data_IF_279370453929
#
_entry.id   IF_279370453929
#
_cell.length_a   1.000
_cell.length_b   1.000
_cell.length_c   1.000
_cell.angle_alpha   90.00
_cell.angle_beta   90.00
_cell.angle_gamma   90.00
#
_symmetry.space_group_name_H-M   'P 1'
#
loop_
_entity.id
_entity.type
_entity.pdbx_description
1 polymer ?
#
# COMPACT_ATOMS: atom_id res chain seq x y z
N UNK A 1 -11.41 22.57 -32.30
CA UNK A 1 -11.02 21.25 -32.56
C UNK A 1 -10.00 20.58 -32.47
N UNK A 2 -9.66 19.46 -31.39
CA UNK A 2 -8.75 19.06 -31.43
C UNK A 2 -8.02 18.30 -32.14
N UNK A 3 -8.68 17.56 -33.45
CA UNK A 3 -8.06 16.70 -34.51
C UNK A 3 -7.91 17.64 -35.88
N UNK A 4 -7.65 18.08 -36.77
CA UNK A 4 -7.94 18.76 -37.91
C UNK A 4 -7.86 17.49 -39.11
N UNK A 5 -9.02 17.77 -40.04
CA UNK A 5 -9.14 16.86 -41.21
C UNK A 5 -8.35 16.62 -41.62
N UNK A 6 -7.03 17.28 -42.02
CA UNK A 6 -5.92 16.98 -42.82
C UNK A 6 -4.98 15.77 -41.76
N UNK A 7 -5.01 15.52 -40.74
CA UNK A 7 -4.64 14.63 -40.34
C UNK A 7 -4.70 12.86 -40.77
N UNK A 8 -6.35 12.70 -40.65
CA UNK A 8 -6.71 11.82 -41.46
C UNK A 8 -6.65 11.33 -42.78
N UNK A 9 -6.40 12.64 -43.95
CA UNK A 9 -5.75 12.78 -45.15
C UNK A 9 -4.52 11.99 -44.72
N UNK A 10 -3.09 12.56 -44.31
CA UNK A 10 -2.22 12.36 -44.15
C UNK A 10 -2.10 10.62 -43.64
N UNK A 11 -2.75 10.62 -42.69
CA UNK A 11 -2.51 8.57 -41.67
C UNK A 11 -3.07 7.79 -42.94
N UNK A 12 -4.30 8.29 -44.03
CA UNK A 12 -4.27 7.48 -45.40
C UNK A 12 -3.12 7.20 -46.42
N UNK A 13 -2.32 8.10 -46.13
CA UNK A 13 -1.09 8.34 -46.89
C UNK A 13 0.11 7.43 -45.98
N UNK A 14 -0.17 7.18 -45.15
CA UNK A 14 0.78 6.26 -44.14
C UNK A 14 1.77 6.87 -42.96
N UNK A 15 1.38 8.28 -43.43
CA UNK A 15 1.99 9.53 -42.12
C UNK A 15 1.04 9.67 -41.13
N UNK A 16 1.01 9.15 -40.38
CA UNK A 16 0.60 9.12 -38.53
C UNK A 16 0.73 10.37 -37.92
N UNK A 17 0.13 10.90 -36.55
CA UNK A 17 0.55 12.01 -35.96
C UNK A 17 -0.49 11.09 -34.27
N UNK A 18 0.58 12.30 -33.51
CA UNK A 18 -0.38 12.09 -32.47
C UNK A 18 -0.13 13.22 -31.87
N UNK A 19 -1.35 13.97 -31.09
CA UNK A 19 -2.04 15.23 -30.41
C UNK A 19 -2.03 14.70 -29.24
N UNK A 20 -0.96 15.47 -28.31
CA UNK A 20 -1.15 14.96 -26.80
C UNK A 20 -1.40 16.59 -26.63
N UNK A 21 -2.54 16.49 -25.86
CA UNK A 21 -4.35 17.79 -24.67
C UNK A 21 -4.15 17.26 -23.32
N UNK A 22 -3.58 18.44 -23.60
CA UNK A 22 -3.34 19.03 -21.97
C UNK A 22 -4.87 19.56 -21.41
N UNK A 23 -5.49 19.73 -20.92
CA UNK A 23 -6.56 19.79 -20.28
C UNK A 23 -7.53 19.60 -18.98
N UNK A 24 -8.04 20.62 -18.28
CA UNK A 24 -8.52 20.04 -17.09
C UNK A 24 -9.79 19.29 -17.59
N UNK A 25 -10.53 17.96 -17.01
CA UNK A 25 -11.34 17.26 -16.84
C UNK A 25 -12.76 18.11 -17.05
N UNK A 26 -13.67 17.61 -17.92
CA UNK A 26 -14.95 17.69 -18.13
C UNK A 26 -15.27 18.04 -19.67
N UNK A 27 -16.83 18.45 -19.56
CA UNK A 27 -17.53 17.61 -20.65
C UNK A 27 -17.02 18.13 -22.52
N UNK A 28 -16.71 19.58 -22.49
CA UNK A 28 -15.87 20.50 -23.60
C UNK A 28 -14.67 19.04 -24.29
N UNK A 29 -14.33 18.01 -22.95
CA UNK A 29 -13.11 17.50 -23.46
C UNK A 29 -13.29 16.27 -23.89
N UNK A 30 -14.43 15.63 -23.13
CA UNK A 30 -15.36 14.35 -23.50
C UNK A 30 -15.94 14.64 -25.29
N UNK A 31 -16.75 16.14 -25.55
CA UNK A 31 -16.94 15.90 -26.30
C UNK A 31 -16.39 16.42 -27.98
N UNK A 32 -15.29 16.61 -27.38
CA UNK A 32 -14.10 16.66 -28.38
C UNK A 32 -13.60 15.53 -28.96
N UNK A 33 -13.59 14.68 -28.07
CA UNK A 33 -12.72 13.25 -28.22
C UNK A 33 -13.99 12.57 -29.29
N UNK A 34 -14.92 12.74 -28.63
CA UNK A 34 -16.56 11.99 -29.44
C UNK A 34 -16.64 12.44 -30.76
N UNK A 35 -16.47 13.78 -30.77
CA UNK A 35 -16.22 14.14 -32.22
C UNK A 35 -15.38 13.99 -33.43
N UNK A 36 -13.93 13.94 -32.50
CA UNK A 36 -12.93 13.41 -33.24
C UNK A 36 -13.54 11.92 -33.75
N UNK A 37 -13.77 10.68 -32.94
CA UNK A 37 -14.27 9.71 -33.05
C UNK A 37 -14.87 9.57 -34.17
N UNK A 38 -16.17 10.40 -34.56
CA UNK A 38 -17.06 10.73 -35.76
C UNK A 38 -16.39 11.02 -36.92
N UNK A 39 -15.35 11.74 -36.64
CA UNK A 39 -14.96 12.06 -37.53
C UNK A 39 -13.96 11.38 -38.64
N UNK A 40 -13.36 10.17 -37.60
CA UNK A 40 -12.47 8.98 -38.20
C UNK A 40 -13.05 7.87 -38.50
N UNK A 41 -14.87 7.74 -37.95
CA UNK A 41 -15.43 6.88 -38.92
C UNK A 41 -15.95 6.78 -39.95
N UNK A 42 -16.28 8.75 -40.02
CA UNK A 42 -16.78 9.40 -41.47
C UNK A 42 -15.56 9.00 -42.59
N UNK A 43 -14.14 8.83 -42.30
CA UNK A 43 -13.67 9.04 -43.31
C UNK A 43 -12.93 7.41 -43.23
N UNK A 44 -13.28 6.31 -42.70
CA UNK A 44 -13.15 5.05 -43.07
C UNK A 44 -11.47 4.68 -42.13
N UNK A 45 -12.25 4.98 -41.06
CA UNK A 45 -10.75 4.81 -39.71
C UNK A 45 -11.08 3.70 -38.52
N UNK A 46 -10.57 2.83 -38.48
CA UNK A 46 -11.11 1.99 -37.09
C UNK A 46 -10.99 2.78 -36.15
N UNK A 47 -11.79 2.60 -34.72
CA UNK A 47 -11.73 3.40 -33.73
C UNK A 47 -11.35 2.72 -32.53
N UNK A 48 -10.45 3.20 -31.69
CA UNK A 48 -10.07 2.28 -30.50
C UNK A 48 -10.03 3.20 -29.53
N UNK A 49 -10.72 3.09 -28.16
CA UNK A 49 -10.43 4.46 -27.17
C UNK A 49 -10.27 3.40 -25.84
N UNK A 50 -9.44 3.72 -24.75
CA UNK A 50 -8.82 3.27 -24.15
C UNK A 50 -8.79 4.44 -22.89
N UNK A 51 -9.94 4.60 -21.81
CA UNK A 51 -9.76 5.40 -20.54
C UNK A 51 -9.04 4.56 -19.62
N UNK A 52 -7.71 5.57 -19.02
CA UNK A 52 -7.19 5.43 -17.81
C UNK A 52 -7.59 5.20 -16.91
N UNK A 53 -7.04 4.67 -15.76
CA UNK A 53 -7.41 4.32 -14.68
C UNK A 53 -6.57 3.97 -13.31
N UNK A 54 -6.32 4.25 -12.69
CA UNK A 54 -5.24 3.91 -11.55
C UNK A 54 -5.51 2.87 -10.88
N UNK A 55 -6.02 1.71 -10.96
CA UNK A 55 -6.07 0.77 -10.63
C UNK A 55 -6.02 -0.60 -11.32
N UNK A 56 -5.71 0.00 -12.88
CA UNK A 56 -5.73 -0.92 -14.18
C UNK A 56 -4.11 -1.74 -14.18
N UNK A 57 -3.68 -2.95 -14.50
CA UNK A 57 -2.94 -3.88 -14.66
C UNK A 57 -1.99 -2.90 -15.58
N UNK A 58 -0.63 -3.46 -15.65
CA UNK A 58 0.49 -2.50 -16.71
C UNK A 58 -0.05 -2.55 -18.32
N UNK A 59 0.05 -1.71 -18.90
CA UNK A 59 -0.15 -1.19 -20.17
C UNK A 59 -1.84 -1.63 -20.37
N UNK A 60 -2.46 -1.70 -19.67
CA UNK A 60 -3.70 -1.58 -19.66
C UNK A 60 -4.46 -1.21 -21.10
N UNK A 61 -4.09 0.71 -21.03
CA UNK A 61 -4.69 1.25 -22.45
C UNK A 61 -3.99 0.46 -23.94
N UNK A 62 -2.80 0.00 -23.85
CA UNK A 62 -3.11 -0.23 -25.02
C UNK A 62 -3.51 -2.04 -25.23
N UNK A 63 -3.59 -2.72 -24.24
CA UNK A 63 -4.52 -3.49 -24.21
C UNK A 63 -5.83 -3.27 -24.91
N UNK A 64 -6.58 -2.64 -24.21
CA UNK A 64 -7.86 -2.50 -25.10
C UNK A 64 -7.71 -1.74 -26.25
N UNK A 65 -6.88 -1.12 -26.48
CA UNK A 65 -6.80 -0.13 -27.92
C UNK A 65 -6.52 -1.72 -28.85
N UNK A 66 -5.51 -2.64 -28.87
CA UNK A 66 -5.33 -3.25 -29.28
C UNK A 66 -6.47 -4.76 -29.44
N UNK A 67 -7.39 -4.78 -28.43
CA UNK A 67 -8.36 -5.35 -28.44
C UNK A 67 -9.63 -4.26 -29.41
N UNK A 68 -9.67 -3.30 -29.31
CA UNK A 68 -10.61 -2.42 -29.85
C UNK A 68 -10.16 -2.36 -31.42
N UNK A 69 -9.29 -2.71 -31.74
CA UNK A 69 -8.08 -2.91 -32.88
C UNK A 69 -8.95 -4.41 -33.43
N UNK A 70 -8.83 -5.16 -32.83
CA UNK A 70 -8.76 -6.64 -33.13
C UNK A 70 -6.89 -7.52 -33.37
N UNK A 71 -6.58 -6.84 -32.57
CA UNK A 71 -5.23 -7.39 -32.81
C UNK A 71 -5.16 -8.25 -30.91
N UNK A 72 -4.18 -8.99 -31.24
CA UNK A 72 -3.78 -10.11 -30.45
C UNK A 72 -3.13 -8.98 -28.98
N UNK A 73 -3.83 -9.09 -27.88
CA UNK A 73 -3.03 -8.30 -26.75
C UNK A 73 -2.34 -9.47 -25.94
N UNK A 74 -1.52 -10.42 -26.51
CA UNK A 74 -0.83 -11.30 -25.40
C UNK A 74 0.85 -10.80 -26.11
N UNK A 75 1.06 -10.13 -26.97
CA UNK A 75 2.09 -9.42 -27.33
C UNK A 75 2.57 -8.44 -26.76
N UNK A 76 1.47 -7.41 -25.92
CA UNK A 76 1.76 -6.70 -24.62
C UNK A 76 2.64 -7.09 -23.47
N UNK A 77 2.77 -8.73 -23.17
CA UNK A 77 2.89 -9.29 -22.12
C UNK A 77 4.53 -9.91 -22.55
N UNK A 78 4.98 -9.99 -24.07
CA UNK A 78 6.18 -10.68 -24.10
C UNK A 78 7.16 -9.57 -24.60
N UNK A 79 6.42 -8.77 -25.75
CA UNK A 79 7.20 -8.14 -26.09
C UNK A 79 6.38 -6.24 -26.73
N UNK A 80 6.52 -5.71 -25.64
CA UNK A 80 5.51 -4.40 -25.64
C UNK A 80 5.99 -3.31 -26.88
N UNK A 81 7.22 -3.67 -27.13
CA UNK A 81 7.82 -3.12 -28.29
C UNK A 81 6.73 -3.00 -29.68
N UNK A 82 6.55 -4.25 -29.93
CA UNK A 82 5.69 -5.04 -31.42
C UNK A 82 4.32 -4.70 -31.22
N UNK A 83 3.58 -3.52 -30.53
CA UNK A 83 2.25 -3.05 -30.56
C UNK A 83 2.81 -2.21 -31.72
N UNK A 84 3.78 -1.97 -32.08
CA UNK A 84 4.29 -0.52 -33.26
C UNK A 84 3.79 -1.40 -34.35
N UNK A 85 4.45 -2.89 -34.66
CA UNK A 85 3.97 -3.60 -35.87
C UNK A 85 2.17 -3.76 -35.99
N UNK A 86 1.58 -4.47 -34.91
CA UNK A 86 0.64 -4.21 -34.58
C UNK A 86 -0.61 -3.19 -35.24
N UNK A 87 0.31 -1.99 -35.36
CA UNK A 87 -0.44 -0.87 -35.85
C UNK A 87 -0.29 -0.55 -36.95
N UNK A 88 0.78 -1.27 -37.84
CA UNK A 88 1.06 -0.94 -39.03
C UNK A 88 -0.15 -1.68 -40.18
N UNK A 89 -0.82 -1.91 -39.84
CA UNK A 89 -2.68 -2.80 -40.31
C UNK A 89 -3.16 -1.47 -41.25
N UNK A 90 -4.35 -1.22 -40.57
CA UNK A 90 -5.66 -0.79 -41.07
C UNK A 90 -5.31 0.74 -40.09
N UNK A 91 -5.79 1.80 -41.26
CA UNK A 91 -5.82 3.38 -40.33
C UNK A 91 -6.74 3.23 -39.61
N UNK A 92 -6.30 3.79 -38.44
CA UNK A 92 -7.04 3.57 -37.03
C UNK A 92 -7.09 5.38 -36.40
N UNK A 93 -7.62 5.58 -35.42
CA UNK A 93 -7.93 6.55 -34.63
C UNK A 93 -7.90 5.74 -33.30
N UNK A 94 -6.79 6.27 -32.72
CA UNK A 94 -6.96 5.40 -30.99
C UNK A 94 -6.97 6.93 -29.98
N UNK A 95 -7.79 6.72 -29.30
CA UNK A 95 -7.90 7.46 -28.12
C UNK A 95 -7.36 6.79 -26.58
N UNK A 96 -6.33 7.33 -26.17
CA UNK A 96 -5.73 7.12 -24.85
C UNK A 96 -6.21 8.11 -24.08
N UNK A 97 -7.52 8.59 -23.20
CA UNK A 97 -7.95 9.39 -22.61
C UNK A 97 -7.23 9.20 -20.72
N UNK A 98 -7.03 10.26 -20.27
CA UNK A 98 -6.17 10.49 -18.97
C UNK A 98 -4.94 9.38 -19.12
N UNK A 99 -4.31 9.96 -19.47
CA UNK A 99 -2.87 8.79 -20.06
C UNK A 99 -2.10 8.71 -18.55
N UNK A 100 -2.22 9.99 -17.61
CA UNK A 100 -1.54 10.11 -16.43
C UNK A 100 -2.05 9.22 -15.49
N UNK A 101 -3.46 8.71 -15.84
CA UNK A 101 -3.55 7.41 -14.19
C UNK A 101 -2.92 6.06 -15.00
N UNK A 102 -2.33 5.74 -16.03
CA UNK A 102 -1.98 4.78 -16.83
C UNK A 102 -0.47 4.01 -16.20
N UNK A 103 0.18 4.91 -14.92
CA UNK A 103 1.19 4.41 -14.82
C UNK A 103 2.71 4.69 -15.44
N UNK A 104 3.37 4.37 -14.83
CA UNK A 104 4.84 5.14 -16.24
C UNK A 104 5.12 3.50 -16.90
N UNK A 105 4.51 2.48 -16.74
CA UNK A 105 5.09 1.32 -18.22
C UNK A 105 3.98 1.83 -19.31
N UNK A 106 3.04 2.48 -18.86
CA UNK A 106 2.14 2.73 -20.23
C UNK A 106 2.38 4.18 -20.90
N UNK A 107 2.56 5.17 -19.73
CA UNK A 107 3.46 6.13 -20.61
C UNK A 107 4.31 6.04 -21.23
N UNK A 108 5.69 5.21 -20.81
CA UNK A 108 7.09 4.77 -21.91
C UNK A 108 6.28 3.99 -22.63
N UNK A 109 5.68 3.23 -22.89
CA UNK A 109 5.43 2.67 -24.32
C UNK A 109 4.47 3.83 -25.40
N UNK A 110 3.88 4.83 -24.54
CA UNK A 110 3.06 5.56 -25.57
C UNK A 110 4.44 6.55 -26.13
N UNK A 111 5.35 6.72 -25.18
CA UNK A 111 6.06 7.25 -25.62
C UNK A 111 7.03 6.74 -27.42
N UNK A 112 7.28 5.52 -26.75
CA UNK A 112 7.57 4.21 -27.59
C UNK A 112 7.00 4.57 -29.02
N UNK A 113 5.35 4.61 -29.00
CA UNK A 113 4.85 4.13 -30.14
C UNK A 113 5.01 6.27 -30.48
N UNK A 114 5.00 6.90 -29.75
CA UNK A 114 4.89 8.36 -30.26
C UNK A 114 6.20 8.65 -31.45
N UNK A 115 7.42 8.01 -31.30
CA UNK A 115 8.41 8.19 -31.95
C UNK A 115 8.25 7.35 -33.33
N UNK A 116 7.11 6.20 -33.37
CA UNK A 116 7.25 5.66 -34.60
C UNK A 116 5.83 6.14 -35.41
N UNK A 117 5.25 6.88 -34.53
CA UNK A 117 3.75 7.67 -35.58
C UNK A 117 4.11 8.08 -36.92
N UNK A 118 4.54 8.53 -37.46
CA UNK A 118 5.13 9.11 -38.50
C UNK A 118 5.11 7.98 -40.11
N UNK A 119 5.67 6.83 -39.57
CA UNK A 119 5.24 5.68 -40.59
C UNK A 119 4.02 4.65 -40.48
N UNK A 120 2.99 5.08 -39.63
CA UNK A 120 2.13 4.51 -38.88
C UNK A 120 1.20 5.13 -39.69
N UNK A 121 -0.59 4.14 -40.54
CA UNK A 121 -1.46 4.55 -40.97
C UNK A 121 -2.44 5.30 -39.76
N UNK A 122 -1.99 5.87 -38.57
CA UNK A 122 -2.47 6.09 -37.47
C UNK A 122 -2.61 7.72 -36.86
N UNK A 123 -3.82 7.79 -36.79
CA UNK A 123 -4.02 8.96 -35.87
C UNK A 123 -3.91 9.17 -34.07
N UNK A 124 -3.26 9.73 -33.33
CA UNK A 124 -3.18 9.25 -32.00
C UNK A 124 -3.82 10.22 -31.20
N UNK A 125 -5.17 10.58 -30.25
CA UNK A 125 -5.19 11.21 -29.49
C UNK A 125 -5.02 10.95 -27.94
N UNK A 126 -3.93 11.77 -27.10
CA UNK A 126 -3.53 11.63 -26.02
C UNK A 126 -3.84 12.40 -24.86
N UNK A 127 -4.76 12.15 -23.74
CA UNK A 127 -5.82 13.51 -23.16
C UNK A 127 -4.85 13.20 -22.03
N UNK A 128 -4.03 14.41 -21.13
CA UNK A 128 -3.11 14.33 -20.08
C UNK A 128 -4.66 15.26 -19.34
N UNK A 129 -4.79 15.34 -18.25
CA UNK A 129 -5.29 16.54 -16.79
C UNK A 129 -4.05 17.05 -16.24
N UNK A 130 -3.79 18.47 -16.24
CA UNK A 130 -2.86 18.84 -15.33
C UNK A 130 -3.44 19.02 -14.29
N UNK A 131 -2.49 17.76 -13.35
CA UNK A 131 -3.30 18.57 -12.11
C UNK A 131 -2.08 19.68 -11.87
N UNK A 132 -2.79 20.89 -12.13
CA UNK A 132 -2.28 21.97 -11.46
C UNK A 132 -1.52 22.04 -9.75
N UNK A 133 -0.44 22.48 -9.60
CA UNK A 133 -0.03 22.12 -8.72
C UNK A 133 -1.36 23.37 -7.56
N UNK A 134 -1.95 22.83 -6.89
CA UNK A 134 -2.45 23.34 -5.70
C UNK A 134 -1.54 24.37 -4.97
N UNK A 135 -1.43 25.53 -4.18
CA UNK A 135 -0.60 25.82 -3.47
C UNK A 135 -0.30 24.69 -2.08
N UNK A 136 0.63 24.59 -2.04
CA UNK A 136 1.54 24.08 -1.30
C UNK A 136 0.41 23.88 -0.02
N UNK A 137 0.15 22.72 0.91
CA UNK A 137 -0.38 22.96 2.13
C UNK A 137 -2.11 22.93 2.57
N UNK A 138 -2.69 23.29 1.45
CA UNK A 138 -3.86 23.59 1.77
C UNK A 138 -4.71 22.01 1.18
N UNK A 139 -4.41 21.92 -0.06
CA UNK A 139 -4.94 20.22 -0.24
C UNK A 139 -4.86 19.60 0.70
N UNK A 140 -3.33 19.40 1.13
CA UNK A 140 -2.87 18.09 1.59
C UNK A 140 -3.45 18.27 2.67
N UNK A 141 -3.64 19.16 3.67
CA UNK A 141 -4.68 19.68 5.25
C UNK A 141 -6.08 18.94 4.97
N UNK A 142 -6.28 18.86 3.89
CA UNK A 142 -7.66 18.51 4.09
C UNK A 142 -7.49 17.18 3.04
N UNK A 143 -7.11 16.47 2.73
CA UNK A 143 -6.95 15.17 2.35
C UNK A 143 -6.11 14.52 3.57
N UNK A 144 -5.61 15.02 4.87
CA UNK A 144 -5.52 14.39 5.87
C UNK A 144 -6.42 14.62 6.67
N UNK A 145 -7.40 15.79 6.91
CA UNK A 145 -8.98 15.71 7.57
C UNK A 145 -9.40 14.63 7.19
N UNK A 146 -9.76 14.39 6.20
CA UNK A 146 -10.63 13.26 5.27
C UNK A 146 -10.05 11.96 5.64
N UNK A 147 -8.90 11.74 5.56
CA UNK A 147 -8.05 10.69 5.98
C UNK A 147 -8.82 10.19 7.35
N UNK A 148 -8.50 11.13 8.04
CA UNK A 148 -8.75 10.96 9.76
C UNK A 148 -10.24 10.29 10.03
N UNK A 149 -11.24 11.18 8.85
CA UNK A 149 -12.44 10.53 8.54
C UNK A 149 -12.70 9.57 8.71
N UNK A 150 -12.19 9.35 7.64
CA UNK A 150 -12.27 7.63 6.80
C UNK A 150 -11.86 6.65 7.83
N UNK A 151 -10.71 7.00 8.40
CA UNK A 151 -9.82 5.95 9.55
C UNK A 151 -11.11 5.83 10.40
N UNK A 152 -11.88 7.23 11.06
CA UNK A 152 -13.11 6.64 12.37
C UNK A 152 -14.18 5.94 12.11
N UNK A 153 -14.46 6.10 10.43
CA UNK A 153 -15.68 5.03 9.75
C UNK A 153 -14.75 3.82 9.24
N UNK A 154 -13.90 3.03 9.48
CA UNK A 154 -13.08 1.96 9.25
C UNK A 154 -12.68 1.77 8.05
N UNK A 155 -12.64 2.49 7.37
CA UNK A 155 -12.24 3.02 5.91
C UNK A 155 -11.09 3.15 5.98
N UNK A 156 -9.74 1.88 6.12
CA UNK A 156 -9.06 2.21 6.06
C UNK A 156 -7.85 2.21 4.91
N UNK A 157 -8.18 1.35 3.81
CA UNK A 157 -7.80 1.49 2.50
C UNK A 157 -7.65 2.94 2.17
N UNK A 158 -8.90 3.30 1.74
CA UNK A 158 -9.16 4.89 1.09
C UNK A 158 -8.41 6.01 2.44
N UNK A 159 -8.52 5.79 3.43
CA UNK A 159 -7.67 6.46 4.42
C UNK A 159 -6.44 7.01 3.87
N UNK A 160 -5.72 5.41 3.89
CA UNK A 160 -4.19 5.58 3.40
C UNK A 160 -4.02 5.96 2.04
N UNK A 161 -4.72 5.90 0.71
CA UNK A 161 -4.54 6.88 -0.47
C UNK A 161 -5.02 8.20 -0.50
N UNK A 162 -5.10 8.85 0.52
CA UNK A 162 -5.65 10.00 1.21
C UNK A 162 -4.67 10.98 1.93
N UNK A 163 -3.72 10.20 2.64
CA UNK A 163 -2.51 10.15 3.22
C UNK A 163 -1.32 10.23 2.44
N UNK A 164 -1.30 8.84 1.44
CA UNK A 164 -0.13 9.33 0.45
C UNK A 164 -0.40 9.59 -0.24
N UNK A 165 -1.20 10.27 -1.20
CA UNK A 165 -1.42 11.84 -1.87
C UNK A 165 -1.43 13.25 -0.78
N UNK A 166 -1.66 13.38 0.03
CA UNK A 166 -0.99 14.30 1.08
C UNK A 166 0.79 14.21 0.98
N UNK A 167 1.04 13.09 1.34
CA UNK A 167 2.16 12.71 1.26
C UNK A 167 3.42 12.86 0.24
N UNK A 168 2.47 13.11 -1.17
CA UNK A 168 2.86 13.21 -2.52
C UNK A 168 2.81 15.00 -3.03
N UNK A 169 2.03 15.63 -2.10
CA UNK A 169 1.69 16.85 -2.55
C UNK A 169 2.42 18.16 -1.36
N UNK A 170 3.41 17.19 -0.62
CA UNK A 170 4.07 17.80 0.23
C UNK A 170 3.96 18.07 1.28
N UNK A 171 2.85 17.51 2.41
CA UNK A 171 3.18 17.10 3.51
C UNK A 171 3.53 15.78 4.04
N UNK A 172 4.87 15.83 4.65
CA UNK A 172 6.25 14.72 5.81
C UNK A 172 5.09 14.08 6.61
N UNK A 173 4.35 15.21 7.38
CA UNK A 173 2.98 14.75 8.61
C UNK A 173 2.20 13.66 8.19
N UNK A 174 1.85 13.61 6.72
CA UNK A 174 1.04 12.33 6.54
C UNK A 174 1.86 10.95 5.94
N UNK A 175 3.11 11.51 5.92
CA UNK A 175 3.58 9.89 5.60
C UNK A 175 3.77 9.23 7.00
N UNK A 176 3.65 9.73 8.49
CA UNK A 176 3.44 9.15 9.85
C UNK A 176 2.50 8.43 9.67
N UNK A 177 0.90 8.72 9.32
CA UNK A 177 0.54 7.93 9.10
C UNK A 177 -0.23 7.15 8.40
N UNK A 178 0.56 6.42 6.95
CA UNK A 178 0.45 5.34 6.21
C UNK A 178 0.46 4.19 6.96
N UNK A 179 1.37 3.80 8.19
CA UNK A 179 1.26 2.54 8.55
C UNK A 179 0.72 2.30 9.54
N UNK A 180 0.19 3.26 10.22
CA UNK A 180 -1.01 3.39 10.85
C UNK A 180 -0.38 3.47 12.40
N UNK A 181 -1.51 3.08 13.73
CA UNK A 181 -1.19 3.02 15.14
C UNK A 181 -0.42 2.57 15.18
N UNK A 182 0.09 0.60 14.75
CA UNK A 182 0.91 -0.41 15.04
C UNK A 182 1.67 -0.47 13.78
N UNK A 183 3.04 -0.94 14.22
CA UNK A 183 3.82 -1.46 13.25
C UNK A 183 3.58 -2.34 12.36
N UNK A 184 3.91 -2.63 10.85
CA UNK A 184 3.76 -3.88 9.76
C UNK A 184 2.40 -3.94 10.09
N UNK A 185 0.87 -3.07 9.78
CA UNK A 185 -0.27 -3.37 9.36
C UNK A 185 -0.39 -3.27 8.06
N UNK A 186 0.50 -3.69 7.66
CA UNK A 186 0.02 -4.00 5.77
C UNK A 186 -0.26 -5.14 5.29
N UNK A 187 -1.75 -5.33 4.39
CA UNK A 187 -2.23 -6.35 4.06
C UNK A 187 -0.67 -7.22 2.62
N UNK A 188 -0.39 -6.45 2.37
CA UNK A 188 0.57 -6.55 0.84
C UNK A 188 2.13 -5.95 1.16
N UNK A 189 3.23 -6.53 0.51
CA UNK A 189 4.29 -6.34 0.65
C UNK A 189 4.36 -4.78 0.01
N UNK A 190 3.91 -4.81 -1.25
CA UNK A 190 3.98 -3.28 -1.81
C UNK A 190 3.17 -2.20 -1.06
N UNK A 191 2.80 -2.26 -0.30
CA UNK A 191 1.74 -1.03 0.81
C UNK A 191 2.48 -0.45 1.73
N UNK A 192 3.45 -1.93 2.00
CA UNK A 192 4.49 -1.65 3.35
C UNK A 192 5.87 -0.59 2.54
N UNK A 193 5.70 -1.15 1.34
CA UNK A 193 7.13 -0.71 0.77
C UNK A 193 6.87 0.58 0.19
N UNK A 194 5.62 1.16 -0.22
CA UNK A 194 5.19 2.12 -0.66
C UNK A 194 5.35 3.38 0.78
N UNK A 195 4.91 2.64 1.80
CA UNK A 195 4.80 3.58 3.26
C UNK A 195 6.25 4.12 3.27
N UNK A 196 7.07 3.26 3.42
CA UNK A 196 8.66 3.60 4.01
C UNK A 196 9.61 4.13 2.72
N UNK A 197 8.66 4.28 1.79
CA UNK A 197 9.43 4.79 0.34
C UNK A 197 9.19 6.03 0.89
N UNK A 198 7.83 6.64 1.34
CA UNK A 198 6.98 8.09 1.78
C UNK A 198 7.88 8.61 3.02
N UNK A 199 8.02 7.50 3.71
CA UNK A 199 8.55 8.20 5.23
C UNK A 199 10.61 8.63 5.07
N UNK A 200 10.86 7.93 4.10
CA UNK A 200 12.38 8.36 3.36
C UNK A 200 12.65 9.53 2.61
N UNK A 201 11.42 9.61 1.91
CA UNK A 201 11.40 11.13 1.24
C UNK A 201 10.90 11.82 1.86
N UNK A 202 10.20 12.19 2.38
CA UNK A 202 9.69 12.62 3.78
C UNK A 202 10.73 13.17 5.04
N UNK A 203 12.06 12.26 4.97
CA UNK A 203 12.86 12.60 6.10
C UNK A 203 14.13 13.22 4.82
N UNK A 204 14.24 12.92 3.86
CA UNK A 204 15.34 13.43 2.54
C UNK A 204 14.81 14.83 2.45
N UNK A 205 13.26 15.43 2.93
CA UNK A 205 12.95 16.58 2.77
C UNK A 205 13.49 17.56 4.01
N UNK A 206 14.44 16.92 4.69
CA UNK A 206 15.31 17.68 5.87
C UNK A 206 14.02 18.28 6.96
N UNK A 207 12.94 17.50 7.28
CA UNK A 207 12.16 18.87 7.59
C UNK A 207 12.92 18.87 9.40
N UNK A 208 11.60 20.13 9.54
CA UNK A 208 12.32 20.48 11.20
C UNK A 208 12.17 19.55 12.36
N UNK A 209 12.66 19.53 13.25
CA UNK A 209 12.06 18.98 14.70
C UNK A 209 11.04 19.60 15.15
N UNK A 210 10.06 18.93 16.31
CA UNK A 210 10.26 17.76 16.04
C UNK A 210 10.07 16.51 15.32
N UNK A 211 9.21 16.85 14.03
CA UNK A 211 9.05 15.83 13.08
C UNK A 211 9.60 15.40 12.90
N UNK A 212 11.19 15.53 12.12
CA UNK A 212 11.95 14.71 11.69
C UNK A 212 12.35 13.17 12.46
N UNK A 213 13.00 13.65 14.05
CA UNK A 213 12.82 12.94 15.09
C UNK A 213 11.36 11.46 15.15
N UNK A 214 10.61 11.66 14.94
CA UNK A 214 8.96 11.27 14.68
C UNK A 214 8.92 10.49 13.83
N UNK A 215 9.30 11.06 12.39
CA UNK A 215 9.76 10.37 11.35
C UNK A 215 10.94 9.30 11.59
N UNK A 216 12.19 9.29 12.03
CA UNK A 216 13.13 8.54 12.11
C UNK A 216 12.58 7.36 13.47
N UNK A 217 11.76 7.73 14.00
CA UNK A 217 11.18 6.96 15.17
C UNK A 217 10.68 6.24 14.44
N UNK A 218 8.87 6.31 13.18
CA UNK A 218 8.49 5.66 12.64
C UNK A 218 9.18 4.68 11.83
N UNK A 219 10.77 5.07 10.98
CA UNK A 219 11.08 4.16 10.24
C UNK A 219 11.86 3.37 11.02
N UNK A 220 12.71 3.75 12.25
CA UNK A 220 13.45 2.57 13.38
C UNK A 220 12.11 1.30 13.22
N UNK A 221 10.92 1.65 14.07
CA UNK A 221 10.26 0.92 14.25
C UNK A 221 9.79 -0.30 13.12
N UNK A 222 9.25 0.13 11.68
CA UNK A 222 8.91 -0.58 10.67
C UNK A 222 10.50 -1.39 10.11
N UNK A 223 11.14 -0.96 10.30
CA UNK A 223 12.70 -1.63 10.26
C UNK A 223 12.82 -3.07 11.62
N UNK A 224 13.11 -2.53 12.38
CA UNK A 224 12.98 -3.44 13.52
C UNK A 224 12.01 -4.94 13.19
N UNK A 225 10.80 -4.77 12.90
CA UNK A 225 9.80 -5.58 12.86
C UNK A 225 10.58 -6.86 11.31
N UNK A 226 11.27 -6.43 10.39
CA UNK A 226 11.22 -7.09 9.69
C UNK A 226 13.22 -7.74 9.82
N UNK A 227 14.37 -6.59 10.61
CA UNK A 227 15.36 -7.37 10.84
C UNK A 227 15.57 -8.20 12.27
N UNK A 228 14.21 -7.58 12.89
CA UNK A 228 14.36 -8.13 14.07
C UNK A 228 15.60 -7.39 15.49
N UNK A 229 16.06 -6.13 15.13
CA UNK A 229 16.82 -5.27 15.73
C UNK A 229 16.15 -4.35 16.39
N UNK A 230 16.40 -4.42 17.71
CA UNK A 230 15.90 -3.29 18.67
C UNK A 230 16.53 -2.36 19.28
N UNK A 231 17.19 -1.73 18.91
CA UNK A 231 18.44 -1.09 19.06
C UNK A 231 17.94 -0.33 18.56
N UNK A 232 18.16 0.53 17.19
CA UNK A 232 17.70 1.86 16.51
C UNK A 232 16.36 2.41 17.05
N UNK A 233 15.26 1.44 17.27
CA UNK A 233 14.09 1.80 17.85
C UNK A 233 14.20 2.29 19.55
N UNK A 234 15.31 2.10 20.23
CA UNK A 234 15.60 2.69 21.31
C UNK A 234 16.31 3.78 21.54
N UNK A 235 17.32 3.78 20.41
CA UNK A 235 18.09 4.59 20.15
C UNK A 235 17.69 6.14 19.89
N UNK A 236 16.09 5.63 18.56
CA UNK A 236 15.43 6.56 18.66
C UNK A 236 13.92 7.20 19.55
N UNK A 237 14.27 6.44 20.56
CA UNK A 237 13.76 6.38 21.58
C UNK A 237 14.51 7.65 22.40
N UNK A 238 15.20 7.37 22.75
CA UNK A 238 16.12 8.21 23.43
C UNK A 238 16.27 9.82 22.69
N UNK A 239 15.73 9.45 21.93
CA UNK A 239 15.96 10.63 21.16
C UNK A 239 14.81 11.55 20.97
N UNK A 240 13.91 11.09 20.91
CA UNK A 240 12.57 11.80 21.23
C UNK A 240 12.33 12.31 22.72
N UNK A 241 12.86 11.63 23.76
CA UNK A 241 13.30 12.01 24.89
C UNK A 241 13.77 13.33 25.46
N UNK A 242 14.83 13.56 24.39
CA UNK A 242 15.89 14.88 24.03
C UNK A 242 14.90 15.87 23.60
N UNK A 243 13.87 15.73 22.46
CA UNK A 243 12.99 16.84 21.75
C UNK A 243 12.05 17.52 22.86
N UNK A 244 12.12 17.05 24.14
CA UNK A 244 11.27 17.69 25.34
C UNK A 244 9.58 17.70 24.99
N UNK A 245 9.14 17.47 23.57
CA UNK A 245 8.15 17.20 22.88
C UNK A 245 7.02 16.15 23.55
N UNK A 246 6.15 16.41 24.41
CA UNK A 246 5.21 14.91 24.79
C UNK A 246 4.53 14.06 23.99
N UNK A 247 4.34 14.81 22.66
CA UNK A 247 3.48 14.08 21.28
C UNK A 247 4.56 12.46 20.75
N UNK A 248 5.77 13.32 20.56
CA UNK A 248 7.30 12.45 20.03
C UNK A 248 7.49 11.27 21.19
N UNK A 249 7.51 11.73 22.31
CA UNK A 249 7.58 11.08 23.39
C UNK A 249 6.70 9.70 23.60
N UNK A 250 5.62 10.33 23.33
CA UNK A 250 4.45 9.24 23.61
C UNK A 250 4.36 8.48 22.39
N UNK A 251 4.26 9.21 20.96
CA UNK A 251 4.77 8.03 19.56
C UNK A 251 5.83 7.35 19.96
N UNK A 252 7.20 7.84 20.47
CA UNK A 252 8.03 6.77 20.31
C UNK A 252 7.76 5.69 21.49
N UNK A 253 7.32 6.09 22.46
CA UNK A 253 6.91 5.07 23.55
C UNK A 253 6.42 3.81 22.72
N UNK A 254 5.34 4.50 22.29
CA UNK A 254 3.92 3.24 21.48
C UNK A 254 4.49 2.66 20.46
N UNK A 255 5.48 2.99 19.60
CA UNK A 255 6.43 2.24 18.61
C UNK A 255 7.17 1.64 19.27
N UNK A 256 8.39 1.85 20.34
CA UNK A 256 9.58 1.24 20.75
C UNK A 256 8.60 -0.29 21.50
N UNK A 257 7.33 -0.03 22.14
CA UNK A 257 6.79 -1.29 22.90
C UNK A 257 7.00 -1.95 21.71
N UNK A 258 5.77 -1.75 20.89
CA UNK A 258 5.05 -2.58 19.64
C UNK A 258 6.72 -3.68 19.19
N UNK A 259 8.04 -2.67 18.88
CA UNK A 259 9.10 -3.69 18.05
C UNK A 259 9.26 -4.99 19.37
N UNK A 260 9.42 -4.35 20.59
CA UNK A 260 9.73 -5.36 21.66
C UNK A 260 9.15 -6.41 21.92
N UNK A 261 8.07 -6.61 20.79
CA UNK A 261 7.12 -8.09 21.34
C UNK A 261 7.24 -9.41 22.01
N UNK A 262 8.89 -9.38 21.78
CA UNK A 262 9.22 -10.56 22.11
C UNK A 262 9.07 -10.83 24.01
N UNK A 263 9.23 -12.54 24.09
CA UNK A 263 8.61 -11.87 25.69
C UNK A 263 10.08 -11.79 26.86
N UNK A 264 10.95 -11.55 26.49
CA UNK A 264 12.34 -11.00 27.66
C UNK A 264 12.17 -10.22 27.49
N UNK A 265 11.26 -9.35 26.65
CA UNK A 265 11.20 -7.69 26.71
C UNK A 265 10.05 -7.41 27.51
N UNK A 266 9.25 -8.53 28.38
CA UNK A 266 7.98 -8.14 28.82
C UNK A 266 7.96 -7.41 30.08
N UNK A 267 9.10 -7.15 31.11
CA UNK A 267 8.66 -5.78 31.75
C UNK A 267 9.87 -4.39 31.31
N UNK A 268 10.32 -4.53 30.27
CA UNK A 268 10.94 -2.92 29.62
C UNK A 268 9.43 -2.83 29.15
N UNK A 269 8.43 -3.68 28.59
CA UNK A 269 7.53 -3.04 27.77
C UNK A 269 6.41 -2.46 28.85
N UNK A 270 6.04 -3.15 30.06
CA UNK A 270 5.26 -3.09 31.00
C UNK A 270 5.84 -1.41 31.36
N UNK A 271 6.68 -1.38 31.64
CA UNK A 271 7.58 0.15 31.91
C UNK A 271 7.46 1.23 31.08
N UNK A 272 7.24 0.78 29.80
CA UNK A 272 7.17 1.86 28.12
C UNK A 272 5.91 2.17 28.53
N UNK A 273 5.06 1.41 28.43
CA UNK A 273 3.55 1.15 28.53
C UNK A 273 2.77 2.32 29.97
N UNK A 274 3.09 2.11 30.90
CA UNK A 274 3.15 3.04 32.05
C UNK A 274 3.14 4.14 31.52
N UNK A 275 4.99 4.64 31.13
CA UNK A 275 5.39 5.71 30.95
C UNK A 275 4.16 6.52 29.90
N UNK A 276 3.95 5.80 28.76
CA UNK A 276 3.18 6.13 27.60
C UNK A 276 1.92 6.68 28.16
N UNK A 277 0.93 5.50 29.54
CA UNK A 277 -0.08 6.28 29.80
C UNK A 277 -0.43 7.85 30.69
N UNK A 278 0.98 7.33 31.29
CA UNK A 278 0.83 9.00 31.88
C UNK A 278 2.03 10.34 31.14
N UNK A 279 2.55 10.18 29.79
CA UNK A 279 3.08 11.19 29.10
C UNK A 279 1.87 11.77 28.21
N UNK A 280 0.78 10.64 27.93
CA UNK A 280 -0.23 11.19 26.67
C UNK A 280 -1.03 11.55 27.26
N UNK A 281 -1.49 11.00 28.98
CA UNK A 281 -2.87 11.37 29.64
C UNK A 281 -2.46 13.37 29.91
N UNK A 282 -0.94 13.29 30.56
CA UNK A 282 -0.37 14.55 30.51
C UNK A 282 -1.08 15.69 29.63
N UNK A 283 -0.52 15.33 28.25
CA UNK A 283 -0.19 16.15 27.59
C UNK A 283 -1.71 16.15 26.43
N UNK A 284 -2.99 15.62 27.11
CA UNK A 284 -4.38 14.58 26.51
C UNK A 284 -4.04 14.40 25.02
N UNK A 285 -3.10 13.35 24.89
CA UNK A 285 -3.33 12.77 23.62
C UNK A 285 -4.39 11.44 23.88
N UNK A 286 -5.22 11.44 23.43
CA UNK A 286 -6.61 10.83 24.22
C UNK A 286 -6.44 9.23 23.95
N UNK A 287 -6.20 8.87 22.28
CA UNK A 287 -5.96 8.28 21.49
C UNK A 287 -4.86 7.34 21.75
N UNK A 288 -3.65 8.23 22.10
CA UNK A 288 -2.45 7.79 22.33
C UNK A 288 -2.75 7.10 23.93
N UNK A 289 -3.14 7.77 25.09
CA UNK A 289 -3.19 7.25 26.25
C UNK A 289 -3.70 6.17 26.49
N UNK A 290 -4.92 5.72 25.76
CA UNK A 290 -6.09 4.57 25.75
C UNK A 290 -5.33 3.43 24.91
N UNK A 291 -3.88 3.41 24.09
CA UNK A 291 -3.31 2.61 23.23
C UNK A 291 -2.59 2.37 24.23
N UNK A 292 -1.99 2.70 25.05
CA UNK A 292 -0.84 3.09 26.20
C UNK A 292 -2.06 1.82 27.28
N UNK A 293 -3.47 2.27 27.72
CA UNK A 293 -3.89 1.20 28.44
C UNK A 293 -3.80 -0.30 28.10
N UNK A 294 -3.73 0.02 26.74
CA UNK A 294 -4.11 -1.05 25.91
C UNK A 294 -3.66 -2.17 26.03
N UNK A 295 -1.73 -1.96 25.40
CA UNK A 295 -0.61 -2.26 25.71
C UNK A 295 0.03 -2.84 27.37
N UNK A 296 -0.82 -2.06 28.12
CA UNK A 296 -0.15 -1.97 29.82
C UNK A 296 -1.14 -3.00 30.03
N UNK A 297 -2.43 -3.40 29.59
CA UNK A 297 -3.37 -4.74 29.79
C UNK A 297 -2.71 -5.73 29.05
N UNK A 298 -2.27 -5.53 28.11
CA UNK A 298 -1.65 -6.96 27.81
C UNK A 298 -0.35 -7.73 28.13
N UNK A 299 0.61 -6.48 28.79
CA UNK A 299 1.73 -6.59 29.45
C UNK A 299 1.33 -7.74 30.78
N UNK A 300 0.35 -6.79 31.20
CA UNK A 300 -0.13 -7.48 32.91
C UNK A 300 -0.74 -8.88 32.12
N UNK A 301 -0.95 -9.12 31.73
CA UNK A 301 -1.43 -10.68 31.34
C UNK A 301 -0.44 -11.72 30.69
N UNK A 302 0.59 -11.07 29.65
CA UNK A 302 1.68 -11.99 29.78
C UNK A 302 2.76 -11.95 30.96
N UNK A 303 2.61 -11.10 31.98
CA UNK A 303 3.38 -10.76 33.28
C UNK A 303 2.46 -11.90 34.38
N UNK A 304 0.98 -12.35 34.25
CA UNK A 304 0.27 -12.80 35.22
C UNK A 304 0.11 -12.12 36.62
N UNK A 305 -0.19 -10.68 36.01
CA UNK A 305 -0.30 -9.75 37.02
C UNK A 305 -1.80 -9.95 37.68
N UNK A 306 -1.83 -10.04 38.90
CA UNK A 306 -3.38 -9.74 39.79
C UNK A 306 -4.56 -8.54 39.25
N UNK A 307 -3.57 -7.87 38.61
CA UNK A 307 -4.45 -6.34 38.11
C UNK A 307 -4.49 -6.59 36.66
N UNK A 308 -4.34 -7.78 35.81
CA UNK A 308 -4.57 -7.69 34.68
C UNK A 308 -6.23 -7.12 34.50
N UNK A 309 -6.18 -8.14 34.79
CA UNK A 309 -8.38 -8.12 34.45
C UNK A 309 -9.02 -6.66 35.12
N UNK A 310 -8.40 -6.37 36.08
CA UNK A 310 -9.00 -5.10 36.49
C UNK A 310 -8.77 -3.83 35.42
N UNK A 311 -7.46 -3.93 35.12
CA UNK A 311 -7.40 -3.23 33.72
C UNK A 311 -7.75 -3.19 32.46
N UNK A 312 -8.29 -4.38 32.38
CA UNK A 312 -9.16 -4.75 30.60
C UNK A 312 -10.36 -4.19 31.32
N UNK A 313 -11.07 -4.21 32.63
CA UNK A 313 -12.22 -3.81 32.59
C UNK A 313 -12.60 -2.25 32.10
N UNK A 314 -11.27 -1.38 32.29
CA UNK A 314 -10.88 -0.02 32.58
C UNK A 314 -10.63 0.45 30.96
N UNK A 315 -9.91 -0.56 30.59
CA UNK A 315 -9.93 -0.13 29.44
C UNK A 315 -11.07 -0.64 28.38
N UNK A 316 -11.94 -2.09 28.35
CA UNK A 316 -13.70 -1.58 27.98
C UNK A 316 -14.26 -0.81 27.77
N UNK A 317 -14.24 -0.13 29.29
CA UNK A 317 -15.15 1.31 29.24
C UNK A 317 -14.88 2.56 28.82
N UNK A 318 -13.26 2.58 28.66
CA UNK A 318 -12.81 3.43 27.87
C UNK A 318 -12.97 3.56 26.00
N UNK A 319 -12.50 2.26 26.26
CA UNK A 319 -12.65 2.19 24.81
C UNK A 319 -13.62 1.58 23.63
N UNK A 320 -15.14 2.35 24.23
CA UNK A 320 -16.42 2.03 24.03
C UNK A 320 -16.55 2.59 22.35
N UNK A 321 -15.76 4.22 22.02
CA UNK A 321 -16.26 4.25 21.18
C UNK A 321 -14.59 4.27 19.66
N UNK A 322 -14.15 3.27 20.24
CA UNK A 322 -12.57 3.06 19.63
C UNK A 322 -12.97 1.81 18.80
N UNK A 323 -13.07 1.32 18.02
CA UNK A 323 -13.61 -0.27 17.16
C UNK A 323 -12.16 -0.82 17.36
N UNK A 324 -11.00 -0.10 16.65
CA UNK A 324 -10.05 -0.89 16.55
C UNK A 324 -9.55 -1.21 18.41
N UNK A 325 -9.63 -0.54 19.37
CA UNK A 325 -9.07 -1.10 20.26
C UNK A 325 -10.03 -2.32 21.50
N UNK A 326 -11.45 -2.44 20.91
CA UNK A 326 -12.46 -3.23 21.44
C UNK A 326 -11.73 -4.53 20.76
N UNK A 327 -11.53 -4.25 19.56
CA UNK A 327 -10.89 -5.81 18.97
C UNK A 327 -10.01 -6.24 19.51
N UNK A 328 -8.78 -5.47 20.32
CA UNK A 328 -7.61 -6.10 21.01
C UNK A 328 -8.24 -6.28 22.25
N UNK A 329 -9.57 -5.49 23.09
CA UNK A 329 -10.15 -6.36 24.06
C UNK A 329 -10.84 -7.56 23.92
N UNK A 330 -11.45 -7.40 22.70
CA UNK A 330 -12.54 -8.85 22.97
C UNK A 330 -11.13 -10.24 22.69
N UNK A 331 -10.33 -9.62 22.03
CA UNK A 331 -9.33 -11.11 21.98
C UNK A 331 -8.51 -11.36 23.39
N UNK A 332 -8.47 -10.67 24.17
CA UNK A 332 -8.56 -10.81 25.35
C UNK A 332 -8.99 -11.29 26.47
N UNK A 333 -10.62 -11.55 26.13
CA UNK A 333 -11.11 -12.05 26.66
C UNK A 333 -11.50 -13.11 26.15
N UNK A 334 -11.21 -13.31 24.75
CA UNK A 334 -11.38 -14.61 24.02
C UNK A 334 -9.55 -15.86 24.89
N UNK A 335 -8.38 -15.36 24.80
CA UNK A 335 -7.21 -15.68 25.73
C UNK A 335 -7.47 -16.31 27.11
N UNK A 336 -8.40 -15.33 27.95
CA UNK A 336 -8.94 -15.47 29.24
C UNK A 336 -9.63 -16.70 29.03
N UNK A 337 -10.90 -16.65 28.21
CA UNK A 337 -11.94 -18.18 28.51
C UNK A 337 -11.37 -19.31 27.98
N UNK A 338 -10.15 -19.25 26.66
CA UNK A 338 -9.43 -20.47 26.36
C UNK A 338 -8.77 -21.25 27.93
N UNK A 339 -7.93 -19.89 28.66
CA UNK A 339 -6.88 -20.32 29.91
C UNK A 339 -8.15 -20.70 30.48
N UNK A 340 -9.50 -20.58 30.95
CA UNK A 340 -9.90 -21.37 31.73
C UNK A 340 -10.93 -22.91 31.53
N UNK A 341 -10.58 -23.19 30.20
CA UNK A 341 -11.05 -24.49 29.60
C UNK A 341 -12.19 -24.22 28.96
N UNK A 342 -12.93 -23.29 28.90
CA UNK A 342 -14.33 -23.20 28.34
C UNK A 342 -14.25 -22.69 26.89
N UNK A 343 -13.38 -24.07 25.94
CA UNK A 343 -13.38 -24.08 24.62
C UNK A 343 -14.46 -23.69 23.91
N UNK A 344 -15.57 -24.39 24.04
CA UNK A 344 -16.71 -23.89 22.96
C UNK A 344 -17.13 -22.22 23.71
N UNK A 345 -17.16 -21.67 24.80
CA UNK A 345 -17.54 -20.14 24.37
C UNK A 345 -16.65 -19.86 24.12
N UNK A 346 -15.30 -19.98 24.18
CA UNK A 346 -14.00 -19.20 23.87
C UNK A 346 -14.37 -19.63 22.13
N UNK A 347 -14.60 -20.31 21.47
CA UNK A 347 -14.64 -20.36 19.86
C UNK A 347 -16.09 -19.20 19.93
N UNK A 348 -17.25 -19.24 20.30
CA UNK A 348 -18.00 -18.20 19.90
C UNK A 348 -17.64 -16.66 19.66
N UNK A 349 -16.78 -16.69 21.27
CA UNK A 349 -16.30 -15.41 21.51
C UNK A 349 -15.03 -14.84 20.45
N UNK A 350 -14.40 -16.09 19.73
CA UNK A 350 -13.42 -15.61 18.91
C UNK A 350 -14.01 -15.34 17.52
N UNK A 351 -14.99 -16.16 17.19
CA UNK A 351 -16.12 -15.46 15.91
C UNK A 351 -16.66 -13.71 16.20
N UNK A 352 -17.15 -14.18 17.74
CA UNK A 352 -17.21 -12.64 17.67
C UNK A 352 -16.31 -11.32 17.63
N UNK A 353 -15.13 -11.64 17.80
CA UNK A 353 -13.83 -10.76 17.69
C UNK A 353 -13.44 -10.86 16.53
N UNK A 354 -13.33 -11.93 15.87
CA UNK A 354 -13.45 -11.67 14.37
C UNK A 354 -14.08 -10.56 13.62
N UNK A 355 -15.77 -10.69 14.04
CA UNK A 355 -16.55 -9.49 13.67
C UNK A 355 -15.95 -7.86 13.86
N UNK A 356 -15.85 -8.20 14.88
CA UNK A 356 -15.68 -7.15 15.84
C UNK A 356 -14.24 -6.13 14.82
N UNK A 357 -13.54 -7.05 14.61
CA UNK A 357 -11.96 -6.91 13.96
C UNK A 357 -12.14 -6.73 12.25
N UNK A 358 -12.97 -7.52 11.25
CA UNK A 358 -13.16 -7.11 10.06
C UNK A 358 -14.26 -5.69 10.20
N UNK A 359 -15.47 -5.20 11.01
CA UNK A 359 -15.90 -4.02 10.89
C UNK A 359 -15.06 -2.94 11.56
N UNK A 360 -13.55 -3.16 12.01
CA UNK A 360 -12.90 -2.03 12.48
C UNK A 360 -11.94 -2.13 11.58
N UNK A 361 -11.85 -2.75 10.13
CA UNK A 361 -10.97 -2.46 9.54
C UNK A 361 -9.48 -3.34 9.92
N UNK A 362 -8.92 -3.76 10.74
CA UNK A 362 -8.04 -4.44 11.61
C UNK A 362 -7.52 -5.56 10.25
N UNK A 363 -6.31 -5.96 10.02
CA UNK A 363 -5.63 -6.33 8.78
C UNK A 363 -5.52 -7.96 9.50
N UNK A 364 -5.35 -7.93 10.56
CA UNK A 364 -4.82 -9.61 11.11
C UNK A 364 -6.20 -9.98 12.04
N UNK A 365 -7.19 -9.32 11.98
CA UNK A 365 -8.81 -10.18 12.12
C UNK A 365 -8.79 -11.29 11.96
N UNK A 366 -8.59 -11.94 11.09
CA UNK A 366 -8.44 -13.14 10.41
C UNK A 366 -7.83 -13.82 11.03
N UNK A 367 -6.45 -13.82 10.88
CA UNK A 367 -5.25 -14.31 11.64
C UNK A 367 -5.12 -14.53 13.15
N UNK A 368 -5.75 -13.44 14.12
CA UNK A 368 -6.71 -13.65 15.25
C UNK A 368 -7.16 -14.71 15.48
N UNK A 369 -8.10 -14.39 14.62
CA UNK A 369 -9.29 -15.72 14.40
C UNK A 369 -8.76 -17.22 14.46
N UNK A 370 -7.74 -17.66 13.54
CA UNK A 370 -7.47 -18.44 13.24
C UNK A 370 -6.35 -19.24 14.22
N UNK A 371 -5.51 -18.23 14.96
CA UNK A 371 -4.53 -18.77 16.24
C UNK A 371 -5.60 -18.69 17.19
N UNK A 372 -6.68 -18.57 17.42
CA UNK A 372 -7.76 -18.55 18.73
C UNK A 372 -7.81 -20.31 18.28
N UNK A 373 -8.77 -20.59 17.48
CA UNK A 373 -9.14 -22.00 17.11
C UNK A 373 -7.74 -22.63 16.90
N UNK A 374 -6.39 -22.60 16.45
CA UNK A 374 -5.51 -23.38 17.04
C UNK A 374 -5.19 -23.41 18.26
N UNK A 375 -4.99 -22.72 18.76
CA UNK A 375 -5.05 -22.74 20.54
C UNK A 375 -6.38 -23.51 21.11
N UNK A 376 -7.16 -23.85 20.49
CA UNK A 376 -8.38 -24.38 21.26
C UNK A 376 -8.24 -25.71 20.85
N UNK A 377 -7.82 -25.80 19.76
CA UNK A 377 -8.40 -27.30 18.99
C UNK A 377 -6.70 -28.18 19.70
N UNK A 378 -5.49 -27.27 19.79
CA UNK A 378 -4.26 -27.67 20.02
C UNK A 378 -4.75 -28.42 22.00
N UNK A 379 -4.94 -26.87 22.60
CA UNK A 379 -5.59 -27.42 24.28
C UNK A 379 -6.16 -28.61 24.18
N UNK A 380 -7.22 -28.66 23.08
CA UNK A 380 -8.00 -30.26 23.40
C UNK A 380 -7.55 -31.52 22.99
N UNK A 381 -6.35 -31.28 22.75
CA UNK A 381 -5.84 -32.67 21.95
C UNK A 381 -5.82 -32.79 20.35
N UNK A 382 -6.63 -32.09 19.54
CA UNK A 382 -7.31 -32.47 18.44
C UNK A 382 -6.27 -31.80 17.44
N UNK A 383 -4.99 -32.28 17.89
CA UNK A 383 -3.77 -31.56 16.91
C UNK A 383 -3.54 -32.53 15.79
N UNK A 384 -4.35 -33.44 15.17
CA UNK A 384 -4.15 -34.00 14.25
C UNK A 384 -5.36 -32.79 12.76
N UNK A 385 -5.85 -31.94 13.44
CA UNK A 385 -7.17 -31.30 12.91
C UNK A 385 -6.35 -29.58 12.24
N UNK A 386 -4.95 -29.79 13.30
CA UNK A 386 -4.36 -28.53 13.13
C UNK A 386 -3.40 -28.83 11.76
N UNK A 387 -3.12 -29.87 11.08
CA UNK A 387 -2.11 -30.09 10.08
C UNK A 387 -3.10 -29.87 8.78
N UNK A 388 -4.06 -29.89 8.47
CA UNK A 388 -5.33 -29.87 7.66
C UNK A 388 -5.45 -27.93 7.78
N UNK A 389 -5.05 -27.42 8.62
CA UNK A 389 -5.35 -26.02 9.43
C UNK A 389 -4.52 -25.47 8.57
N UNK A 390 -3.06 -25.10 8.97
CA UNK A 390 -2.13 -25.20 9.06
C UNK A 390 -1.63 -25.50 7.34
N UNK A 391 -1.80 -26.45 6.48
CA UNK A 391 -1.76 -26.50 4.93
C UNK A 391 -3.14 -25.53 4.16
N UNK A 392 -4.06 -24.95 4.87
CA UNK A 392 -5.32 -23.70 4.69
C UNK A 392 -4.61 -22.77 4.39
N UNK A 393 -3.87 -22.42 5.39
CA UNK A 393 -2.95 -21.47 5.71
C UNK A 393 -1.73 -20.75 4.92
N UNK A 394 -1.30 -22.01 4.75
CA UNK A 394 0.17 -21.62 3.55
C UNK A 394 -0.36 -21.70 2.19
N UNK A 395 -1.73 -22.12 2.02
CA UNK A 395 -2.19 -21.74 0.63
C UNK A 395 -3.09 -20.68 0.36
N UNK A 396 -3.71 -19.69 1.53
CA UNK A 396 -3.76 -18.44 1.33
C UNK A 396 -2.71 -17.59 0.94
N UNK A 397 -3.40 -16.39 -0.14
CA UNK A 397 -2.75 -15.96 -1.07
C UNK A 397 -2.16 -14.83 0.21
N UNK A 398 -2.64 -14.14 1.13
CA UNK A 398 -2.07 -13.69 2.45
C UNK A 398 -0.87 -14.15 3.05
N UNK A 399 0.21 -14.05 3.31
CA UNK A 399 0.98 -14.53 4.21
C UNK A 399 0.79 -14.17 5.45
N UNK A 400 1.17 -15.19 6.32
CA UNK A 400 1.05 -14.96 7.58
C UNK A 400 2.05 -14.01 8.23
N UNK A 401 2.12 -13.32 9.14
CA UNK A 401 3.19 -12.17 9.18
C UNK A 401 4.13 -13.01 10.04
N UNK A 402 5.72 -12.54 9.91
CA UNK A 402 6.74 -12.97 10.54
C UNK A 402 6.50 -13.47 12.17
N UNK A 403 5.75 -12.42 12.58
CA UNK A 403 4.66 -13.15 13.78
C UNK A 403 4.40 -14.77 14.11
N UNK A 404 3.98 -15.25 13.15
CA UNK A 404 3.29 -16.43 12.81
C UNK A 404 3.98 -17.20 12.23
N UNK A 405 5.59 -17.42 12.20
CA UNK A 405 5.88 -18.34 11.72
C UNK A 405 6.04 -19.24 12.93
N UNK A 406 5.04 -20.51 13.00
CA UNK A 406 4.97 -21.53 13.94
C UNK A 406 6.50 -22.61 13.61
N UNK A 407 7.79 -21.86 14.05
CA UNK A 407 9.13 -22.37 13.47
C UNK A 407 8.91 -23.61 14.97
N UNK A 408 7.90 -24.29 15.38
CA UNK A 408 7.58 -25.35 16.17
C UNK A 408 6.14 -26.31 16.14
N UNK A 409 5.71 -26.01 15.13
CA UNK A 409 4.74 -26.69 14.87
C UNK A 409 5.02 -27.86 13.68
N UNK A 410 5.75 -27.83 12.84
CA UNK A 410 6.17 -28.85 11.96
C UNK A 410 7.14 -29.97 12.25
N UNK A 411 8.14 -29.45 13.20
CA UNK A 411 8.84 -30.16 14.42
C UNK A 411 8.33 -31.20 15.34
N UNK A 412 7.16 -30.84 15.89
CA UNK A 412 6.33 -31.09 17.29
C UNK A 412 5.54 -32.19 16.57
N UNK A 413 4.96 -31.89 15.45
CA UNK A 413 3.73 -32.37 14.79
C UNK A 413 4.47 -34.18 14.40
N UNK A 414 5.60 -33.86 13.94
CA UNK A 414 6.14 -34.92 13.05
C UNK A 414 6.87 -35.52 13.53
N UNK A 415 6.90 -35.65 15.57
CA UNK A 415 7.81 -36.23 16.27
C UNK A 415 6.75 -37.51 17.11
N UNK A 416 5.21 -37.09 16.64
CA UNK A 416 4.28 -37.84 17.10
C UNK A 416 3.62 -38.91 16.34
N UNK A 417 3.87 -38.24 15.12
CA UNK A 417 3.85 -39.61 13.97
C UNK A 417 4.84 -39.72 13.35
N UNK A 418 5.53 -41.04 13.55
CA UNK A 418 6.90 -41.48 13.59
C UNK A 418 6.80 -42.07 12.41
N UNK A 419 7.56 -41.17 11.50
CA UNK A 419 8.64 -41.67 9.80
C UNK A 419 9.19 -41.29 9.69
N UNK A 420 10.53 -41.53 9.96
CA UNK A 420 11.79 -41.42 9.23
C UNK A 420 12.22 -41.15 7.78
N UNK A 421 12.37 -40.05 7.50
CA UNK A 421 13.03 -39.94 6.12
C UNK A 421 13.86 -38.63 5.31
N UNK A 422 15.12 -39.06 5.24
CA UNK A 422 15.86 -37.94 5.05
C UNK A 422 16.19 -37.77 3.72
N UNK A 423 16.70 -36.04 3.70
CA UNK A 423 17.81 -35.74 2.63
C UNK A 423 17.12 -34.30 2.00
N UNK A 424 18.40 -33.99 1.28
CA UNK A 424 18.62 -32.37 1.80
C UNK A 424 18.82 -31.12 1.43
N UNK A 425 18.94 -30.00 1.52
CA UNK A 425 19.02 -28.56 1.08
C UNK A 425 20.03 -28.34 0.27
N UNK A 426 19.48 -27.47 -1.03
CA UNK A 426 20.86 -26.91 -2.16
C UNK A 426 20.65 -25.70 -2.06
N UNK A 427 22.17 -25.09 -1.98
CA UNK A 427 22.38 -23.81 -1.95
C UNK A 427 22.19 -23.20 -3.34
N UNK A 428 21.66 -22.17 -4.01
CA UNK A 428 22.28 -21.26 -5.20
C UNK A 428 22.53 -19.62 -4.84
N UNK A 429 23.62 -19.11 -4.91
CA UNK A 429 23.79 -17.63 -5.31
C UNK A 429 23.80 -17.41 -6.60
N UNK A 430 23.64 -15.93 -7.06
CA UNK A 430 24.05 -14.97 -8.11
C UNK A 430 23.88 -13.70 -7.82
N UNK A 431 25.01 -13.48 -8.06
CA UNK A 431 25.61 -11.42 -7.64
C UNK A 431 25.35 -11.08 -9.40
N UNK A 432 25.44 -9.80 -9.71
CA UNK A 432 25.51 -8.84 -10.79
C UNK A 432 25.12 -7.27 -10.69
N UNK A 433 26.40 -6.68 -10.98
CA UNK A 433 26.45 -5.53 -10.94
C UNK A 433 26.03 -4.65 -12.73
N UNK A 434 25.78 -3.58 -12.16
CA UNK A 434 26.09 -2.46 -12.91
C UNK A 434 25.49 -1.36 -13.28
N UNK A 435 26.05 -0.06 -12.56
CA UNK A 435 26.46 1.42 -13.08
C UNK A 435 24.96 2.28 -14.27
N UNK A 436 24.72 3.13 -13.50
CA UNK A 436 24.70 4.32 -14.11
C UNK A 436 24.61 5.24 -15.32
N UNK A 437 23.78 6.32 -15.93
CA UNK A 437 23.48 7.64 -15.60
C UNK A 437 22.46 8.50 -16.37
N UNK A 438 22.68 9.76 -16.27
CA UNK A 438 21.34 10.33 -16.05
C UNK A 438 21.04 11.18 -17.59
N UNK A 439 20.10 12.17 -17.75
CA UNK A 439 19.97 13.87 -18.23
C UNK A 439 18.79 14.38 -17.84
N UNK A 440 18.90 15.74 -17.42
CA UNK A 440 18.14 16.58 -17.06
C UNK A 440 16.96 17.33 -18.64
N UNK A 441 15.96 17.59 -18.06
CA UNK A 441 15.38 18.13 -19.11
C UNK A 441 14.56 19.81 -18.42
N UNK A 442 14.38 20.80 -19.03
CA UNK A 442 13.80 21.99 -18.36
C UNK A 442 12.52 22.19 -19.22
N UNK A 443 11.29 22.45 -18.49
CA UNK A 443 10.13 23.14 -19.23
C UNK A 443 10.29 24.22 -19.52
N UNK A 444 9.60 24.63 -20.79
CA UNK A 444 8.46 25.59 -21.69
C UNK A 444 6.96 25.84 -21.87
N UNK A 445 6.18 25.87 -21.86
CA UNK A 445 4.83 26.05 -22.35
C UNK A 445 4.79 26.22 -23.48
N UNK A 446 2.99 25.11 -24.33
CA UNK A 446 2.56 25.42 -25.46
C UNK A 446 2.75 24.34 -26.39
N UNK A 447 1.77 23.30 -26.67
CA UNK A 447 1.09 22.56 -27.56
C UNK A 447 2.69 22.35 -28.96
N UNK A 448 2.46 21.08 -28.15
CA UNK A 448 4.06 20.60 -29.21
C UNK A 448 2.77 19.37 -29.79
N UNK A 449 2.90 19.89 -31.64
CA UNK A 449 2.94 18.94 -32.58
C UNK A 449 4.47 17.85 -32.66
N UNK A 450 4.71 17.21 -32.00
CA UNK A 450 5.92 15.84 -32.37
C UNK A 450 6.29 15.78 -33.88
N UNK A 451 6.79 16.65 -34.85
CA UNK A 451 7.31 16.13 -36.05
C UNK A 451 8.40 15.16 -35.92
N UNK A 452 8.46 13.84 -36.13
CA UNK A 452 9.58 12.74 -36.65
C UNK A 452 10.54 13.20 -37.62
N UNK A 453 12.01 12.99 -37.21
CA UNK A 453 12.54 13.66 -37.76
C UNK A 453 12.64 13.56 -39.33
N UNK A 454 12.51 15.06 -40.33
CA UNK A 454 13.15 15.02 -41.80
C UNK A 454 13.90 13.47 -42.31
N UNK A 455 13.83 12.67 -42.55
CA UNK A 455 14.92 11.86 -43.55
C UNK A 455 15.67 12.89 -44.56
N UNK A 456 16.90 12.90 -44.13
CA UNK A 456 18.00 13.72 -45.33
C UNK A 456 18.41 12.66 -45.84
N UNK A 457 17.90 11.99 -47.10
CA UNK A 457 18.40 11.78 -48.03
C UNK A 457 19.77 12.17 -48.72
N UNK A 458 21.46 11.75 -48.70
CA UNK A 458 22.08 12.50 -50.05
C UNK A 458 23.74 12.14 -49.17
N UNK A 459 24.41 11.08 -49.77
CA UNK A 459 25.41 10.68 -49.44
C UNK A 459 26.07 9.56 -50.34
#
# INVERSE_FOLDING_TARGET
>A
MLVPESAFERAKLGSGQLFAVTRPPGAERTRHLVRAAELARAHGFAVAWAGCRADAPAFWPWQAVLAGLGADTSTLDAAPEDVVEALAGTPALIVVDDVDLAGEEAARLTQVVAGSVHRLPVVIVVTSTPVLPSPPGQDAARLVERAHTAFAEGRITEARDLLDQAARDGDPEAALGLPGMWVNKFRARADRALAIARLREALDGHPPEPLRTRLITRLAAEHAYERRETEPVLEALEMARATGDPRTLAEALSLAHHALWSPEHTALRLALADELVSVASAARLGLLALSGLCRRTMDLFCLGDPHAERSQVELARRAANHPGLLFFHAAMDVMRTIRAGRFAEAEQKSLHCLRIGLEAGDVDAETFHSTHLFAIRWLQGRGGELVDLAEQVTHSPHPAGPGVQLRGGTRVAGSRSGTTGSRPVGDASIDDQRTQRGSAVQHVDHVHVLRGPRGGGAG
#
